data_IF_748544583760
#
_entry.id   IF_748544583760
#
_cell.length_a   1.000
_cell.length_b   1.000
_cell.length_c   1.000
_cell.angle_alpha   90.00
_cell.angle_beta   90.00
_cell.angle_gamma   90.00
#
_symmetry.space_group_name_H-M   'P 1'
#
loop_
_entity.id
_entity.type
_entity.pdbx_description
1 polymer ?
#
# COMPACT_ATOMS: atom_id res chain seq x y z
N UNK A 1 -13.33 4.60 -2.92
CA UNK A 1 -13.04 4.58 -1.70
C UNK A 1 -11.28 5.48 -1.96
N UNK A 2 -11.40 6.57 -0.78
CA UNK A 2 -9.81 6.91 -0.97
C UNK A 2 -10.01 7.13 0.27
N UNK A 3 -8.51 6.74 0.59
CA UNK A 3 -8.02 6.67 2.29
C UNK A 3 -7.23 7.73 2.30
N UNK A 4 -5.98 8.05 1.39
CA UNK A 4 -5.17 9.40 1.69
C UNK A 4 -5.98 10.70 1.87
N UNK A 5 -4.73 11.38 3.41
CA UNK A 5 -5.33 12.24 4.03
C UNK A 5 -6.32 11.60 5.20
N UNK A 6 -7.11 10.59 5.43
CA UNK A 6 -8.00 10.24 6.11
C UNK A 6 -7.80 8.81 6.98
N UNK A 7 -6.72 8.08 6.30
CA UNK A 7 -6.61 6.78 6.73
C UNK A 7 -5.41 6.79 7.09
N UNK A 8 -4.66 7.23 6.20
CA UNK A 8 -3.47 7.41 6.38
C UNK A 8 -2.60 8.50 4.80
N UNK A 9 -1.20 9.22 5.68
CA UNK A 9 -0.32 10.61 5.02
C UNK A 9 0.82 9.91 4.45
N UNK A 10 0.84 10.77 3.59
CA UNK A 10 2.33 10.05 2.66
C UNK A 10 3.64 11.39 3.07
N UNK A 11 4.08 11.04 3.76
CA UNK A 11 5.52 12.04 4.31
C UNK A 11 6.31 11.83 3.41
N UNK A 12 6.52 10.70 2.67
CA UNK A 12 8.05 10.74 1.36
C UNK A 12 7.69 9.44 0.38
N UNK A 13 7.75 10.11 -0.76
CA UNK A 13 8.33 9.33 -1.84
C UNK A 13 9.68 9.59 -2.08
N UNK A 14 10.31 8.01 -2.39
CA UNK A 14 12.24 8.28 -2.56
C UNK A 14 12.55 6.80 -3.13
N UNK A 15 12.65 7.21 -4.48
CA UNK A 15 13.08 6.04 -5.46
C UNK A 15 14.86 5.50 -5.62
N UNK A 16 15.12 4.50 -4.81
CA UNK A 16 16.47 3.96 -4.19
C UNK A 16 17.11 3.93 -5.72
N UNK A 17 16.82 3.45 -6.75
CA UNK A 17 17.68 3.87 -8.13
C UNK A 17 17.49 4.27 -9.06
N UNK A 18 16.33 5.41 -8.52
CA UNK A 18 16.40 6.74 -9.45
C UNK A 18 15.73 6.02 -10.55
N UNK A 19 14.52 4.98 -10.38
CA UNK A 19 13.71 4.21 -11.26
C UNK A 19 12.33 4.57 -10.74
N UNK A 20 11.48 5.61 -10.74
CA UNK A 20 10.25 5.73 -10.87
C UNK A 20 9.45 4.43 -10.88
N UNK A 21 9.52 3.60 -11.03
CA UNK A 21 9.21 1.71 -10.99
C UNK A 21 9.09 1.01 -9.69
N UNK A 22 10.23 1.60 -8.89
CA UNK A 22 10.76 1.40 -7.62
C UNK A 22 10.31 2.66 -6.67
N UNK A 23 9.49 2.48 -5.60
CA UNK A 23 9.65 3.28 -4.44
C UNK A 23 9.42 2.80 -3.37
N UNK A 24 10.25 3.57 -2.21
CA UNK A 24 10.01 3.85 -0.82
C UNK A 24 9.09 4.90 -0.22
N UNK A 25 8.02 4.27 0.18
CA UNK A 25 7.01 5.33 0.76
C UNK A 25 6.85 5.79 2.09
N UNK A 26 7.49 6.43 2.53
CA UNK A 26 7.57 6.66 4.29
C UNK A 26 5.75 7.31 4.60
N UNK A 27 4.83 6.51 5.35
CA UNK A 27 3.49 6.98 5.92
C UNK A 27 3.27 6.83 7.49
N UNK A 28 2.93 7.90 7.20
CA UNK A 28 1.58 7.81 9.47
C UNK A 28 0.29 7.50 8.75
N UNK A 29 0.11 6.77 9.92
CA UNK A 29 -1.38 6.18 9.81
C UNK A 29 -1.73 6.96 10.80
N UNK A 30 -3.35 7.61 10.35
CA UNK A 30 -4.19 8.32 11.40
C UNK A 30 -5.25 7.33 12.41
N UNK A 31 -4.75 7.72 13.51
CA UNK A 31 -5.43 6.99 14.26
C UNK A 31 -7.07 7.27 14.48
N UNK A 32 -7.10 8.02 14.07
CA UNK A 32 -8.49 8.76 14.53
C UNK A 32 -9.66 8.55 13.37
N UNK A 33 -9.01 7.69 12.33
CA UNK A 33 -10.49 7.44 11.25
C UNK A 33 -11.29 6.53 11.58
N UNK A 34 -12.55 6.35 11.01
CA UNK A 34 -13.35 6.36 11.88
C UNK A 34 -13.75 4.25 11.66
N UNK A 35 -12.88 4.06 11.25
CA UNK A 35 -12.78 2.46 10.90
C UNK A 35 -12.07 1.58 11.92
N UNK A 36 -11.68 2.25 12.76
CA UNK A 36 -10.97 2.33 14.12
C UNK A 36 -12.01 1.69 14.97
N UNK A 37 -13.28 2.56 15.09
CA UNK A 37 -14.01 2.36 16.08
C UNK A 37 -14.83 1.50 15.57
N UNK A 38 -15.08 0.52 14.77
CA UNK A 38 -15.70 -1.07 14.32
C UNK A 38 -14.28 -1.96 14.48
N UNK A 39 -12.92 -1.78 14.74
CA UNK A 39 -12.28 -2.80 13.87
C UNK A 39 -10.83 -2.31 14.48
N UNK A 40 -10.46 -3.03 16.23
CA UNK A 40 -11.54 -3.56 16.75
C UNK A 40 -11.80 -2.46 18.02
N UNK A 41 -13.13 -2.17 18.43
CA UNK A 41 -13.21 -1.14 19.57
C UNK A 41 -12.55 -1.02 20.91
N UNK A 42 -11.45 -0.35 20.95
CA UNK A 42 -10.59 -0.49 22.24
C UNK A 42 -9.04 -0.66 22.02
N UNK A 43 -8.87 -1.80 20.73
CA UNK A 43 -7.96 -2.32 20.17
C UNK A 43 -7.69 -2.65 18.60
N UNK A 44 -7.42 -0.75 18.22
CA UNK A 44 -7.50 -0.63 16.87
C UNK A 44 -6.52 -1.64 16.06
N UNK A 45 -6.82 -2.35 15.02
CA UNK A 45 -6.03 -2.83 13.81
C UNK A 45 -6.79 -2.62 12.94
N UNK A 46 -5.18 -2.25 11.69
CA UNK A 46 -5.16 -2.09 10.24
C UNK A 46 -6.17 -2.97 9.56
N UNK A 47 -7.03 -2.98 9.14
CA UNK A 47 -7.95 -3.79 8.19
C UNK A 47 -6.80 -4.32 7.18
N UNK A 48 -7.42 -5.38 6.68
CA UNK A 48 -6.99 -6.25 5.54
C UNK A 48 -6.81 -5.27 4.33
N UNK A 49 -8.56 -5.39 4.31
CA UNK A 49 -8.91 -4.31 2.63
C UNK A 49 -8.11 -3.24 2.84
N UNK A 50 -8.40 -2.18 4.11
CA UNK A 50 -7.51 -0.85 4.24
C UNK A 50 -6.33 -0.68 3.85
N UNK A 51 -5.05 -1.77 3.82
CA UNK A 51 -3.60 -1.78 4.13
C UNK A 51 -4.06 -2.20 2.13
N UNK A 52 -5.32 -3.26 1.55
CA UNK A 52 -4.68 -2.93 0.06
C UNK A 52 -5.23 -1.71 -0.47
N UNK A 53 -6.05 -1.10 -0.12
CA UNK A 53 -6.71 0.04 -0.82
C UNK A 53 -5.52 1.00 -0.50
N UNK A 54 -4.56 1.28 0.26
CA UNK A 54 -3.81 2.37 0.85
C UNK A 54 -2.36 1.81 0.02
N UNK A 55 -2.08 0.70 -0.46
CA UNK A 55 -1.11 0.32 -1.43
C UNK A 55 -1.29 0.88 -2.67
N UNK A 56 -2.47 0.38 -3.01
CA UNK A 56 -2.98 0.89 -4.84
C UNK A 56 -2.59 2.40 -4.69
N UNK A 57 -3.23 3.45 -3.53
CA UNK A 57 -3.33 4.59 -3.90
C UNK A 57 -1.37 5.54 -3.82
N UNK A 58 -1.12 4.55 -3.01
CA UNK A 58 0.45 4.94 -2.65
C UNK A 58 1.24 4.20 -4.44
N UNK A 59 0.90 3.10 -4.94
CA UNK A 59 1.56 3.04 -6.32
C UNK A 59 0.39 4.45 -7.60
N UNK A 60 -0.29 4.61 -7.00
CA UNK A 60 -0.82 5.80 -7.46
C UNK A 60 -0.55 6.94 -7.85
N UNK A 61 0.72 7.24 -6.43
CA UNK A 61 1.22 8.51 -6.83
C UNK A 61 2.20 8.10 -7.36
N UNK A 62 2.90 7.28 -7.15
CA UNK A 62 4.37 6.74 -7.66
C UNK A 62 4.15 6.69 -9.19
N UNK A 63 3.06 6.21 -9.84
CA UNK A 63 2.88 6.43 -11.57
C UNK A 63 1.92 7.39 -12.41
N UNK A 64 1.65 8.42 -10.95
CA UNK A 64 0.45 9.70 -11.97
C UNK A 64 0.04 9.05 -12.46
N UNK A 65 -0.90 7.71 -11.98
CA UNK A 65 -2.05 7.09 -12.91
C UNK A 65 -2.86 6.97 -12.07
N UNK A 66 -4.33 6.52 -12.60
CA UNK A 66 -5.42 5.91 -11.99
C UNK A 66 -5.42 4.36 -11.75
N UNK A 67 -5.35 3.59 -10.49
CA UNK A 67 -5.54 2.04 -11.00
C UNK A 67 -6.99 1.24 -10.64
N UNK A 68 -7.29 0.14 -11.08
CA UNK A 68 -7.82 -0.16 -10.38
C UNK A 68 -7.32 -1.48 -9.71
N UNK A 69 -7.50 -2.43 -8.45
CA UNK A 69 -6.68 -4.00 -8.54
C UNK A 69 -7.70 -5.00 -9.28
N UNK A 70 -7.19 -5.24 -10.35
CA UNK A 70 -8.09 -6.22 -11.56
C UNK A 70 -7.34 -7.80 -11.03
N UNK A 71 -6.25 -8.30 -9.87
CA UNK A 71 -6.02 -9.22 -9.89
C UNK A 71 -5.21 -9.44 -8.68
N UNK A 72 -5.76 -10.27 -7.53
CA UNK A 72 -4.38 -10.87 -6.58
C UNK A 72 -4.37 -11.56 -6.68
N UNK A 73 -2.38 -11.91 -6.89
CA UNK A 73 -1.95 -13.04 -6.96
C UNK A 73 -1.84 -13.59 -5.70
N UNK A 74 -1.39 -12.58 -4.25
CA UNK A 74 -0.73 -13.18 -3.01
C UNK A 74 -0.94 -11.64 -2.55
N UNK A 75 -1.58 -12.35 -1.39
CA UNK A 75 -1.71 -11.15 -0.31
C UNK A 75 -1.40 -11.95 1.26
N UNK A 76 -0.47 -11.11 2.31
CA UNK A 76 -0.16 -12.16 3.07
C UNK A 76 0.01 -11.19 4.04
N UNK A 77 -0.47 -11.19 4.87
CA UNK A 77 -0.64 -10.61 6.76
C UNK A 77 0.48 -11.35 7.67
N UNK A 78 1.55 -10.78 7.50
CA UNK A 78 2.80 -11.36 8.34
C UNK A 78 2.47 -11.25 9.79
N UNK A 79 2.35 -9.65 10.92
CA UNK A 79 1.66 -9.43 11.46
C UNK A 79 1.09 -8.17 11.75
N UNK A 80 0.19 -8.35 12.76
CA UNK A 80 -0.79 -7.04 13.34
C UNK A 80 -0.07 -5.70 13.40
N UNK A 81 -0.77 -4.59 12.69
CA UNK A 81 -0.39 -3.32 12.07
C UNK A 81 -1.07 -2.16 12.93
N UNK A 82 -0.97 -1.59 13.81
CA UNK A 82 -1.89 -0.90 14.96
C UNK A 82 -0.83 0.57 14.38
N UNK A 83 -2.23 1.46 14.50
CA UNK A 83 -1.44 3.10 14.46
C UNK A 83 -1.00 3.26 15.61
N UNK A 84 -1.68 2.53 17.31
CA UNK A 84 -0.85 3.03 18.24
C UNK A 84 0.62 3.01 18.13
N UNK A 85 0.82 1.17 18.29
CA UNK A 85 2.32 0.50 17.74
C UNK A 85 3.03 1.35 17.40
N UNK A 86 2.44 1.41 15.90
CA UNK A 86 3.15 1.65 14.71
C UNK A 86 2.70 2.74 13.83
N UNK A 87 2.85 3.89 14.58
CA UNK A 87 1.96 5.38 13.25
C UNK A 87 2.80 5.07 12.58
N UNK A 88 4.18 5.40 12.22
CA UNK A 88 4.62 5.39 10.78
C UNK A 88 5.04 3.79 10.41
N UNK A 89 4.69 3.86 9.07
CA UNK A 89 5.26 2.38 8.58
C UNK A 89 6.31 2.52 6.85
N UNK A 90 6.97 2.00 6.81
CA UNK A 90 7.82 1.92 5.28
C UNK A 90 6.55 0.94 4.68
N UNK A 91 6.45 1.45 3.14
CA UNK A 91 6.04 0.78 2.13
C UNK A 91 6.82 0.61 1.19
N UNK A 92 7.07 -0.32 0.80
CA UNK A 92 7.79 -0.62 -0.89
C UNK A 92 6.94 -1.07 -1.73
N UNK A 93 7.05 -0.48 -3.28
CA UNK A 93 6.19 -1.13 -4.11
C UNK A 93 7.27 -0.89 -5.22
N UNK A 94 7.30 -2.29 -5.98
CA UNK A 94 7.85 -2.43 -7.45
C UNK A 94 6.40 -2.34 -8.29
N UNK A 95 6.75 -1.58 -9.06
CA UNK A 95 6.14 -1.71 -10.86
C UNK A 95 6.76 -2.27 -11.50
N UNK A 96 5.93 -3.08 -12.35
CA UNK A 96 6.73 -3.78 -13.65
C UNK A 96 5.60 -3.82 -14.58
N UNK A 97 5.94 -2.56 -15.92
CA UNK A 97 4.53 -2.75 -17.18
C UNK A 97 4.38 -4.36 -17.87
N UNK A 98 3.14 -5.07 -18.14
CA UNK A 98 3.24 -5.86 -18.86
C UNK A 98 1.83 -5.58 -19.75
N UNK A 99 2.38 -6.05 -21.18
CA UNK A 99 1.03 -6.68 -21.51
C UNK A 99 -0.05 -7.55 -21.50
N UNK A 100 -1.37 -7.75 -21.16
CA UNK A 100 -2.31 -8.94 -21.20
C UNK A 100 -3.24 -8.72 -22.22
N UNK A 101 -3.40 -9.96 -22.99
CA UNK A 101 -4.30 -9.97 -24.12
C UNK A 101 -5.81 -9.71 -24.06
N UNK A 102 -6.46 -8.76 -24.63
CA UNK A 102 -7.69 -9.22 -24.34
C UNK A 102 -7.69 -7.63 -23.08
N UNK A 103 -6.71 -7.00 -22.63
CA UNK A 103 -6.84 -6.01 -21.53
C UNK A 103 -6.09 -4.80 -21.87
N UNK A 104 -5.19 -5.41 -22.45
CA UNK A 104 -4.09 -4.06 -23.05
C UNK A 104 -2.79 -3.97 -21.55
N UNK A 105 -2.33 -2.69 -21.27
CA UNK A 105 -1.50 -2.74 -20.21
C UNK A 105 -2.37 -2.79 -19.20
N UNK A 106 -1.02 -3.24 -18.81
CA UNK A 106 -1.18 -3.57 -17.32
C UNK A 106 -0.17 -3.25 -16.17
N UNK A 107 0.31 -3.16 -15.15
CA UNK A 107 0.86 -3.05 -14.50
C UNK A 107 1.01 -4.64 -13.03
N UNK A 108 2.09 -4.77 -13.10
CA UNK A 108 2.32 -5.93 -11.99
C UNK A 108 3.22 -5.13 -11.00
N UNK A 109 2.55 -5.35 -9.29
CA UNK A 109 3.23 -4.38 -8.50
C UNK A 109 3.28 -5.73 -7.38
N UNK A 110 4.11 -5.75 -7.19
CA UNK A 110 5.30 -6.41 -5.62
C UNK A 110 4.98 -5.17 -4.47
N UNK A 111 4.41 -5.12 -3.27
CA UNK A 111 4.79 -4.80 -2.36
C UNK A 111 4.71 -5.12 -0.92
N UNK A 112 5.50 -4.25 -0.15
CA UNK A 112 5.74 -4.68 1.39
C UNK A 112 5.50 -3.46 2.55
N UNK A 113 5.17 -3.75 3.43
CA UNK A 113 5.01 -2.85 4.62
C UNK A 113 5.81 -3.04 5.49
N UNK A 114 7.11 -2.56 6.24
CA UNK A 114 7.74 -2.60 6.94
C UNK A 114 7.61 -2.10 8.49
N UNK A 115 8.30 -2.17 9.30
CA UNK A 115 8.63 -1.06 10.59
C UNK A 115 9.16 -0.21 10.33
N UNK A 116 9.22 1.17 10.18
CA UNK A 116 10.08 2.00 9.87
C UNK A 116 11.17 2.25 11.07
N UNK A 117 12.24 2.03 10.15
CA UNK A 117 14.19 1.87 10.59
C UNK A 117 14.35 0.13 10.97
N UNK A 118 13.24 -0.94 10.57
CA UNK A 118 13.12 -2.37 10.49
C UNK A 118 13.08 -2.93 9.49
N UNK A 119 13.47 -2.94 8.10
CA UNK A 119 12.61 -3.50 6.86
C UNK A 119 13.12 -5.19 7.18
N UNK A 120 13.26 -5.75 8.11
CA UNK A 120 12.74 -6.91 8.49
C UNK A 120 11.76 -7.46 9.22
N UNK A 121 11.56 -6.38 10.17
CA UNK A 121 9.91 -6.52 10.52
C UNK A 121 8.79 -6.37 9.95
N UNK A 122 8.33 -7.43 8.57
CA UNK A 122 7.43 -7.03 8.05
C UNK A 122 5.99 -7.01 8.78
N UNK A 123 4.88 -6.69 8.27
CA UNK A 123 3.54 -6.69 8.69
C UNK A 123 2.88 -6.85 7.51
N UNK A 124 2.75 -7.10 6.13
CA UNK A 124 2.23 -7.23 5.16
C UNK A 124 3.40 -7.56 3.52
N UNK A 125 3.17 -8.57 2.50
CA UNK A 125 3.39 -8.28 1.13
C UNK A 125 2.36 -8.69 0.41
N UNK A 126 2.40 -8.40 -0.59
CA UNK A 126 1.36 -8.78 -2.14
C UNK A 126 1.72 -8.36 -3.33
N UNK A 127 0.78 -9.54 -4.19
CA UNK A 127 1.46 -9.55 -5.70
C UNK A 127 0.45 -8.96 -6.21
N UNK A 128 -0.02 -8.49 -7.24
CA UNK A 128 -0.74 -8.30 -7.53
C UNK A 128 -1.23 -7.30 -9.16
N UNK A 129 -1.99 -7.14 -9.90
CA UNK A 129 -1.89 -6.57 -10.77
C UNK A 129 -2.75 -5.30 -11.09
N UNK A 130 -2.60 -4.54 -11.48
CA UNK A 130 -3.25 -2.90 -11.34
C UNK A 130 -3.26 -3.09 -12.77
N UNK A 131 -4.75 -2.16 -12.96
CA UNK A 131 -5.04 -1.92 -14.27
C UNK A 131 -5.69 -0.29 -14.32
N UNK A 132 -4.89 -0.01 -15.51
CA UNK A 132 -5.40 1.90 -15.36
C UNK A 132 -6.30 2.30 -15.78
N UNK A 133 -7.67 3.19 -14.69
CA UNK A 133 -8.13 3.79 -15.17
C UNK A 133 -8.38 4.32 -16.67
N UNK A 134 -9.39 4.26 -17.63
CA UNK A 134 -9.88 4.58 -18.68
C UNK A 134 -10.80 5.61 -18.35
#
# INVERSE_FOLDING_TARGET
MKLQDSYFKIRKVSYPNSDTRHGKIKIDLIPEHPVYQGHFPGEPVCPGVCTLQMVKECAQVMAHEQFIVSYIKQYRLLSVMTPAEHPAIMVEIHLTQDEKEGTGMIYKMKASGSKLGDPDTKFFEMSAELSPVK
#
